data_IF_477411218827
#
_entry.id   IF_477411218827
#
_cell.length_a   1.000
_cell.length_b   1.000
_cell.length_c   1.000
_cell.angle_alpha   90.00
_cell.angle_beta   90.00
_cell.angle_gamma   90.00
#
_symmetry.space_group_name_H-M   'P 1'
#
loop_
_entity.id
_entity.type
_entity.pdbx_description
1 polymer ?
#
# COMPACT_ATOMS: atom_id res chain seq x y z
N UNK A 1 5.89 16.65 -13.77
CA UNK A 1 4.57 16.87 -13.20
C UNK A 1 3.81 17.90 -13.93
N UNK A 2 4.25 19.23 -14.32
CA UNK A 2 4.14 20.15 -14.48
C UNK A 2 3.37 19.82 -16.46
N UNK A 3 3.95 19.02 -17.07
CA UNK A 3 3.79 18.45 -18.36
C UNK A 3 3.16 17.56 -18.67
N UNK A 4 2.47 16.60 -17.46
CA UNK A 4 1.56 16.22 -17.31
C UNK A 4 0.00 16.71 -17.02
N UNK A 5 0.26 17.89 -16.65
CA UNK A 5 -0.91 18.27 -16.37
C UNK A 5 -1.30 19.93 -17.00
N UNK A 6 -0.99 20.50 -18.32
CA UNK A 6 -0.65 21.69 -18.45
C UNK A 6 -1.78 22.69 -18.19
N UNK A 7 -3.03 21.98 -17.84
CA UNK A 7 -3.83 23.05 -16.94
C UNK A 7 -4.14 23.16 -16.16
N UNK A 8 -3.38 22.92 -15.07
CA UNK A 8 -3.12 22.65 -13.39
C UNK A 8 -2.27 24.52 -13.19
N UNK A 9 -2.68 25.37 -12.62
CA UNK A 9 -2.54 26.00 -11.89
C UNK A 9 -1.41 25.92 -10.72
N UNK A 10 0.23 26.52 -11.26
CA UNK A 10 1.09 26.07 -10.51
C UNK A 10 1.26 27.38 -9.61
N UNK A 11 1.51 27.35 -8.24
CA UNK A 11 1.78 28.46 -7.17
C UNK A 11 2.54 28.36 -5.86
N UNK A 12 3.69 29.50 -5.78
CA UNK A 12 3.86 28.81 -4.32
C UNK A 12 2.76 29.53 -3.26
N UNK A 13 2.80 28.75 -2.43
CA UNK A 13 2.32 28.72 -0.87
C UNK A 13 1.69 29.99 -0.57
N UNK A 14 2.48 30.94 -0.89
CA UNK A 14 2.28 32.85 -0.42
C UNK A 14 1.20 33.16 -1.45
N UNK A 15 0.86 32.86 -1.98
CA UNK A 15 -0.62 32.84 -3.46
C UNK A 15 -1.12 31.99 -3.79
N UNK A 16 -1.54 31.38 -2.48
CA UNK A 16 -2.72 29.85 -3.31
C UNK A 16 -3.99 30.67 -2.98
N UNK A 17 -4.15 31.69 -1.78
CA UNK A 17 -5.38 32.24 -2.07
C UNK A 17 -5.62 33.28 -3.26
N UNK A 18 -4.99 33.69 -4.15
CA UNK A 18 -5.11 34.24 -5.29
C UNK A 18 -6.02 32.98 -6.46
N UNK A 19 -4.64 32.35 -6.72
CA UNK A 19 -4.60 31.12 -7.19
C UNK A 19 -6.04 30.18 -7.46
N UNK A 20 -6.19 30.25 -5.97
CA UNK A 20 -7.49 29.34 -5.56
C UNK A 20 -9.16 30.48 -6.35
N UNK A 21 -8.98 31.65 -6.28
CA UNK A 21 -9.83 32.55 -6.60
C UNK A 21 -10.04 32.35 -7.98
N UNK A 22 -8.77 32.76 -8.57
CA UNK A 22 -8.33 32.61 -10.11
C UNK A 22 -8.97 31.21 -11.04
N UNK A 23 -8.36 30.03 -10.18
CA UNK A 23 -9.05 28.67 -10.54
C UNK A 23 -9.93 28.39 -10.69
N UNK A 24 -10.96 29.00 -9.79
CA UNK A 24 -12.26 28.46 -9.66
C UNK A 24 -13.30 29.78 -11.09
N UNK A 25 -12.60 30.77 -11.09
CA UNK A 25 -13.44 31.54 -11.87
C UNK A 25 -12.89 30.91 -13.65
N UNK A 26 -11.65 30.43 -14.10
CA UNK A 26 -11.75 29.68 -15.10
C UNK A 26 -10.94 28.51 -15.19
N UNK A 27 -12.40 27.35 -14.37
CA UNK A 27 -12.87 25.99 -15.31
C UNK A 27 -12.14 25.59 -16.21
N UNK A 28 -11.23 24.44 -16.50
CA UNK A 28 -10.83 23.81 -17.92
C UNK A 28 -12.43 23.12 -18.04
N UNK A 29 -12.79 23.44 -19.24
CA UNK A 29 -14.03 22.53 -20.08
C UNK A 29 -13.82 20.91 -19.91
N UNK A 30 -12.55 20.87 -20.72
CA UNK A 30 -11.90 19.28 -21.14
C UNK A 30 -10.71 19.56 -20.31
N UNK A 31 -10.68 18.61 -18.81
CA UNK A 31 -9.35 19.05 -18.02
C UNK A 31 -8.65 18.33 -18.36
N UNK A 32 -6.92 18.08 -18.72
CA UNK A 32 -6.17 16.42 -18.55
C UNK A 32 -6.58 15.98 -17.66
N UNK A 33 -6.71 14.83 -17.52
CA UNK A 33 -6.30 14.03 -16.62
C UNK A 33 -5.14 12.87 -16.96
N UNK A 34 -4.22 12.86 -16.02
CA UNK A 34 -2.92 12.52 -16.43
C UNK A 34 -3.26 10.78 -15.97
N UNK A 35 -3.57 9.82 -16.99
CA UNK A 35 -3.32 8.41 -17.03
C UNK A 35 -2.52 7.63 -15.52
N UNK A 36 -3.87 7.55 -14.73
CA UNK A 36 -2.91 6.95 -12.80
C UNK A 36 -1.73 6.03 -13.40
N UNK A 37 -0.61 6.60 -13.59
CA UNK A 37 0.64 5.76 -13.65
C UNK A 37 0.51 5.45 -12.06
N UNK A 38 0.37 4.09 -11.68
CA UNK A 38 0.42 3.31 -10.26
C UNK A 38 2.30 3.48 -10.02
N UNK A 39 2.06 4.65 -9.46
CA UNK A 39 3.65 5.22 -8.68
C UNK A 39 4.14 6.85 -9.06
N UNK A 40 3.79 7.51 -7.97
CA UNK A 40 4.09 8.59 -7.83
C UNK A 40 5.58 8.69 -7.16
N UNK A 41 5.87 7.44 -6.64
CA UNK A 41 6.92 7.05 -6.50
C UNK A 41 8.15 7.32 -7.19
N UNK A 42 8.25 6.70 -7.96
CA UNK A 42 9.31 5.93 -8.90
C UNK A 42 9.94 4.96 -8.33
N UNK A 43 9.91 4.57 -7.35
CA UNK A 43 10.14 3.37 -6.41
C UNK A 43 9.69 2.13 -7.06
N UNK A 44 10.67 0.78 -6.97
CA UNK A 44 10.48 -0.23 -7.19
C UNK A 44 9.80 -0.81 -5.95
N UNK A 45 8.53 -1.97 -5.92
CA UNK A 45 7.69 -2.41 -5.43
C UNK A 45 8.40 -2.96 -4.00
N UNK A 46 9.56 -3.20 -3.88
CA UNK A 46 10.28 -3.90 -3.08
C UNK A 46 10.23 -2.99 -2.10
N UNK A 47 11.04 -1.41 -2.68
CA UNK A 47 11.42 -0.72 -1.80
C UNK A 47 10.18 -0.42 -1.14
N UNK A 48 9.02 -0.13 -1.70
CA UNK A 48 7.76 0.37 -1.04
C UNK A 48 7.29 0.02 -0.40
N UNK A 49 7.45 -1.28 0.05
CA UNK A 49 6.87 -2.78 1.10
C UNK A 49 8.17 -2.55 2.15
N UNK A 50 9.41 -1.95 1.76
CA UNK A 50 10.42 -1.45 3.08
C UNK A 50 11.25 -2.94 2.44
N UNK A 51 11.40 -3.83 1.97
CA UNK A 51 12.14 -5.31 1.76
C UNK A 51 13.56 -4.29 1.31
N UNK A 52 14.95 -4.81 2.65
CA UNK A 52 15.96 -4.71 2.43
C UNK A 52 16.73 -6.06 2.37
N UNK A 53 18.26 -5.82 1.75
CA UNK A 53 18.95 -7.25 1.53
C UNK A 53 18.76 -7.78 3.35
N UNK A 54 18.77 -9.34 3.13
CA UNK A 54 18.59 -10.30 4.21
C UNK A 54 17.19 -10.41 4.37
N UNK A 55 16.29 -9.54 4.15
CA UNK A 55 14.62 -9.74 4.49
C UNK A 55 14.62 -10.98 4.40
N UNK A 56 13.58 -11.47 5.19
CA UNK A 56 12.68 -12.88 5.02
C UNK A 56 11.35 -12.00 4.73
N UNK A 57 10.80 -12.18 3.34
CA UNK A 57 9.68 -11.55 3.05
C UNK A 57 8.73 -12.87 2.96
N UNK A 58 7.25 -12.66 3.77
CA UNK A 58 6.69 -13.91 3.87
C UNK A 58 5.29 -13.34 2.88
N UNK A 59 4.79 -14.00 1.91
CA UNK A 59 3.70 -13.82 0.78
C UNK A 59 2.60 -14.60 1.11
N UNK A 60 1.41 -14.38 2.05
CA UNK A 60 0.40 -14.94 2.55
C UNK A 60 -0.89 -14.88 1.59
N UNK A 61 -1.64 -15.57 0.81
CA UNK A 61 -2.18 -15.74 -0.48
C UNK A 61 -2.57 -14.74 -1.27
N UNK A 62 -0.89 -14.81 -1.80
CA UNK A 62 -1.23 -14.08 -3.20
C UNK A 62 -1.46 -14.68 -3.99
N UNK A 63 -1.16 -13.55 -5.17
CA UNK A 63 -1.61 -13.93 -6.73
C UNK A 63 -0.74 -14.77 -7.45
N UNK A 64 -0.60 -15.67 -7.88
CA UNK A 64 0.14 -16.75 -8.71
C UNK A 64 0.81 -15.65 -9.04
N UNK A 65 0.61 -14.70 -9.49
CA UNK A 65 1.74 -14.05 -10.81
C UNK A 65 2.27 -12.86 -9.94
N UNK A 66 2.07 -12.46 -8.98
CA UNK A 66 2.65 -11.62 -7.56
C UNK A 66 4.25 -11.88 -7.59
N UNK A 67 4.70 -12.74 -7.63
CA UNK A 67 6.28 -13.03 -7.89
C UNK A 67 6.93 -12.16 -9.01
N UNK A 68 6.24 -12.32 -10.00
CA UNK A 68 6.38 -11.21 -11.32
C UNK A 68 6.54 -9.54 -10.81
N UNK A 69 5.37 -9.10 -10.50
CA UNK A 69 5.21 -8.43 -9.48
C UNK A 69 5.98 -7.64 -8.85
N UNK A 70 6.82 -8.50 -7.95
CA UNK A 70 7.48 -8.17 -7.12
C UNK A 70 8.64 -7.48 -7.44
N UNK A 71 9.51 -7.95 -9.07
CA UNK A 71 10.38 -7.80 -9.12
C UNK A 71 11.52 -7.83 -9.22
N UNK A 72 12.86 -7.11 -9.00
CA UNK A 72 14.18 -7.91 -8.72
C UNK A 72 13.97 -7.31 -7.43
N UNK A 73 14.73 -8.30 -6.23
CA UNK A 73 14.38 -8.10 -4.93
C UNK A 73 15.83 -7.59 -4.71
N UNK A 74 16.42 -7.16 -3.70
CA UNK A 74 17.74 -7.04 -2.96
C UNK A 74 18.53 -7.85 -2.44
N UNK A 75 19.63 -8.13 -2.04
CA UNK A 75 20.49 -9.77 -2.35
C UNK A 75 19.87 -9.99 -0.83
N UNK A 76 20.18 -11.49 -0.96
CA UNK A 76 19.86 -12.03 0.54
C UNK A 76 18.43 -12.44 0.76
N UNK A 77 17.16 -12.37 0.03
CA UNK A 77 16.02 -11.85 0.53
C UNK A 77 15.48 -13.20 0.31
N UNK A 78 15.36 -13.94 1.27
CA UNK A 78 14.42 -14.89 0.87
C UNK A 78 12.69 -15.01 1.16
N UNK A 79 12.50 -15.29 -0.08
CA UNK A 79 10.77 -15.16 -0.21
C UNK A 79 10.00 -16.64 0.16
N UNK A 80 9.26 -16.70 1.12
CA UNK A 80 8.32 -17.41 1.28
C UNK A 80 6.85 -17.17 1.14
N UNK A 81 6.07 -18.58 0.78
CA UNK A 81 4.52 -18.78 1.16
C UNK A 81 3.49 -18.91 1.96
N UNK A 82 4.68 -19.45 3.48
CA UNK A 82 3.93 -19.89 4.41
C UNK A 82 4.45 -19.00 5.74
N UNK A 83 3.84 -18.65 6.72
CA UNK A 83 3.95 -18.50 8.21
C UNK A 83 4.71 -19.32 8.96
N UNK A 84 5.80 -19.97 8.52
CA UNK A 84 6.40 -21.04 9.17
C UNK A 84 7.88 -20.19 10.13
N UNK A 85 8.65 -18.81 9.72
CA UNK A 85 9.11 -18.21 10.54
C UNK A 85 9.37 -16.94 10.72
N UNK A 86 9.84 -16.21 11.71
CA UNK A 86 9.59 -15.19 11.92
C UNK A 86 9.95 -14.20 10.63
N UNK A 87 9.47 -13.21 9.96
CA UNK A 87 9.24 -12.57 9.13
C UNK A 87 9.19 -10.58 9.38
N UNK A 88 10.77 -10.38 8.89
CA UNK A 88 10.36 -8.62 8.83
C UNK A 88 9.40 -8.12 7.93
N UNK A 89 8.74 -8.72 6.75
CA UNK A 89 8.24 -8.21 6.35
C UNK A 89 7.15 -9.09 5.72
N UNK A 90 5.80 -9.04 6.01
CA UNK A 90 4.95 -10.10 5.63
C UNK A 90 3.91 -9.21 4.38
N UNK A 91 3.00 -9.64 3.42
CA UNK A 91 2.30 -9.17 2.58
C UNK A 91 1.06 -10.02 2.78
N UNK A 92 -0.05 -9.65 3.07
CA UNK A 92 -1.21 -10.38 3.72
C UNK A 92 -2.01 -9.78 2.56
N UNK A 93 -2.58 -10.98 1.41
CA UNK A 93 -3.71 -10.50 0.63
C UNK A 93 -5.13 -11.18 1.49
N UNK A 94 -5.82 -10.37 0.97
CA UNK A 94 -7.42 -10.76 1.32
C UNK A 94 -7.94 -10.04 0.23
N UNK A 95 -9.28 -10.55 0.01
CA UNK A 95 -10.50 -9.88 -0.95
C UNK A 95 -11.79 -9.76 0.15
N UNK A 96 -12.17 -10.42 1.38
CA UNK A 96 -13.18 -10.07 1.84
C UNK A 96 -12.44 -9.91 3.61
N UNK A 97 -13.49 -9.40 3.94
CA UNK A 97 -13.06 -9.18 6.00
C UNK A 97 -12.61 -10.73 6.74
N UNK A 98 -13.58 -11.06 6.55
CA UNK A 98 -13.82 -12.51 7.01
C UNK A 98 -12.41 -13.44 6.48
N UNK A 99 -11.54 -13.16 5.53
CA UNK A 99 -10.53 -13.56 5.38
C UNK A 99 -9.28 -13.66 5.60
N UNK A 100 -9.53 -11.90 5.66
CA UNK A 100 -8.27 -11.14 6.73
C UNK A 100 -8.33 -11.25 8.29
N UNK A 101 -9.79 -11.30 8.27
CA UNK A 101 -9.09 -11.74 10.04
C UNK A 101 -9.03 -13.06 10.38
N UNK A 102 -9.79 -14.23 9.50
CA UNK A 102 -9.03 -15.85 9.91
C UNK A 102 -7.31 -15.01 9.66
N UNK A 103 -6.93 -14.80 9.20
CA UNK A 103 -5.70 -15.52 8.24
C UNK A 103 -4.49 -14.29 9.40
N UNK A 104 -4.75 -12.91 9.58
CA UNK A 104 -4.18 -11.89 10.72
C UNK A 104 -3.60 -12.37 11.87
N UNK A 105 -4.47 -13.36 12.65
CA UNK A 105 -3.78 -13.98 13.95
C UNK A 105 -2.61 -14.70 13.48
N UNK A 106 -2.24 -15.48 12.27
CA UNK A 106 -1.23 -16.45 12.17
C UNK A 106 -0.11 -15.84 10.88
N UNK A 107 -0.64 -14.80 10.60
CA UNK A 107 0.79 -13.63 10.45
C UNK A 107 1.35 -12.69 11.24
N UNK A 108 0.87 -12.19 12.45
CA UNK A 108 0.76 -12.05 13.76
C UNK A 108 1.62 -12.66 14.69
N UNK A 109 1.55 -13.98 14.10
CA UNK A 109 2.42 -14.79 15.09
C UNK A 109 4.13 -15.10 14.55
N UNK A 110 3.96 -14.91 13.04
CA UNK A 110 5.41 -14.88 12.22
C UNK A 110 5.97 -13.29 11.93
N UNK A 111 5.78 -12.88 12.52
CA UNK A 111 5.70 -11.53 12.43
C UNK A 111 6.51 -10.85 13.07
N UNK A 112 8.04 -10.52 13.20
CA UNK A 112 9.71 -10.24 13.77
C UNK A 112 8.61 -8.79 14.64
N UNK A 113 9.32 -8.64 15.68
CA UNK A 113 8.99 -7.44 16.64
C UNK A 113 9.09 -6.68 15.68
N UNK A 114 10.34 -5.89 15.07
CA UNK A 114 10.50 -4.74 14.51
C UNK A 114 9.71 -5.05 12.64
N UNK A 115 8.78 -6.17 12.77
CA UNK A 115 8.58 -6.61 11.44
C UNK A 115 7.49 -5.14 10.70
N UNK A 116 7.28 -5.56 10.07
CA UNK A 116 5.92 -4.60 8.64
C UNK A 116 5.12 -5.92 8.24
N UNK A 117 3.72 -5.46 8.77
CA UNK A 117 2.66 -6.68 8.08
C UNK A 117 1.95 -5.56 6.77
N UNK A 118 1.95 -5.84 5.86
CA UNK A 118 1.23 -5.16 4.50
C UNK A 118 -0.21 -6.04 4.26
N UNK A 119 -1.12 -5.18 4.75
CA UNK A 119 -2.63 -6.34 4.12
C UNK A 119 -3.27 -5.84 2.96
N UNK A 120 -3.09 -6.74 1.86
CA UNK A 120 -3.18 -5.86 0.58
C UNK A 120 -4.67 -6.75 0.25
N UNK A 121 -5.50 -5.53 0.06
CA UNK A 121 -6.72 -5.91 -1.30
C UNK A 121 -6.96 -5.33 -2.24
N UNK A 122 -8.10 -5.73 -3.52
CA UNK A 122 -8.18 -4.92 -4.51
C UNK A 122 -8.87 -3.75 -4.27
N UNK A 123 -8.26 -2.63 -5.13
CA UNK A 123 -9.04 -1.63 -5.67
C UNK A 123 -10.21 -1.60 -6.11
N UNK A 124 -11.34 -0.57 -5.79
CA UNK A 124 -12.34 -0.15 -5.93
C UNK A 124 -12.68 -0.50 -7.37
N UNK A 125 -11.98 -0.39 -8.54
CA UNK A 125 -11.70 0.56 -9.64
C UNK A 125 -10.80 -0.81 -10.61
N UNK A 126 -10.44 -1.75 -9.91
CA UNK A 126 -10.08 -3.25 -10.57
C UNK A 126 -11.07 -4.37 -11.16
N UNK A 127 -12.38 -3.90 -10.78
CA UNK A 127 -13.15 -4.77 -10.82
C UNK A 127 -13.37 -6.52 -10.34
N UNK A 128 -12.36 -6.14 -9.73
CA UNK A 128 -12.24 -7.49 -8.30
C UNK A 128 -13.15 -7.79 -7.07
N UNK A 129 -14.22 -8.21 -6.96
CA UNK A 129 -15.07 -8.16 -6.10
C UNK A 129 -14.44 -8.48 -4.56
N UNK A 130 -15.03 -7.34 -3.64
CA UNK A 130 -13.88 -7.05 -2.58
C UNK A 130 -15.19 -6.42 -1.22
N UNK A 131 -15.41 -6.67 -0.47
CA UNK A 131 -16.09 -6.01 1.05
C UNK A 131 -15.01 -5.49 1.38
N UNK A 132 -13.23 -5.52 0.86
CA UNK A 132 -12.53 -4.19 2.00
C UNK A 132 -12.08 -3.13 1.31
N UNK A 133 -12.34 -2.31 2.34
CA UNK A 133 -11.72 -0.78 2.14
C UNK A 133 -10.69 -0.27 2.94
N UNK A 134 -9.95 0.64 2.63
CA UNK A 134 -8.88 0.88 3.86
C UNK A 134 -9.17 0.90 4.96
N UNK A 135 -10.58 1.58 5.71
CA UNK A 135 -11.21 2.14 6.89
C UNK A 135 -11.42 0.24 7.37
N UNK A 136 -11.82 -0.61 6.64
CA UNK A 136 -12.43 -1.74 7.18
C UNK A 136 -10.54 -2.85 7.75
N UNK A 137 -10.01 -2.36 6.89
CA UNK A 137 -8.31 -3.29 6.95
C UNK A 137 -8.12 -1.98 8.58
N UNK A 138 -7.99 -1.37 8.33
CA UNK A 138 -8.15 -0.22 9.80
C UNK A 138 -8.42 -0.80 11.02
N UNK A 139 -10.08 -1.22 11.03
CA UNK A 139 -10.81 -1.23 11.74
C UNK A 139 -10.68 -2.71 12.83
N UNK A 140 -10.07 -3.71 11.65
CA UNK A 140 -9.86 -4.88 11.91
C UNK A 140 -7.98 -5.35 12.56
N UNK A 141 -7.14 -3.97 12.52
CA UNK A 141 -6.18 -3.92 12.64
C UNK A 141 -5.87 -3.95 13.72
N UNK A 142 -7.30 -2.42 14.27
CA UNK A 142 -6.90 -1.97 15.80
C UNK A 142 -7.07 -2.73 16.73
N UNK A 143 -8.11 -3.28 15.90
CA UNK A 143 -8.93 -4.84 17.36
C UNK A 143 -7.36 -5.91 17.51
N UNK A 144 -6.61 -5.43 16.52
CA UNK A 144 -5.24 -6.73 16.78
C UNK A 144 -4.22 -6.33 17.28
N UNK A 145 -4.20 -4.70 17.66
CA UNK A 145 -3.08 -3.84 18.74
C UNK A 145 -1.74 -3.38 17.78
N UNK A 146 -2.90 -2.92 16.43
CA UNK A 146 -1.77 -2.70 15.06
C UNK A 146 -2.31 -1.36 15.20
N UNK A 147 -1.36 -0.67 14.49
CA UNK A 147 -1.46 0.70 13.88
C UNK A 147 -1.29 0.97 12.26
N UNK A 148 -1.59 1.83 11.55
CA UNK A 148 -1.22 1.78 9.85
C UNK A 148 -0.32 2.94 10.33
N UNK A 149 0.60 2.86 9.25
CA UNK A 149 1.52 3.56 8.89
C UNK A 149 1.96 4.39 7.45
N UNK A 150 1.27 3.52 6.53
CA UNK A 150 1.30 4.21 5.16
C UNK A 150 0.67 3.18 4.19
N UNK A 151 0.02 3.81 3.21
CA UNK A 151 -0.24 3.17 1.89
C UNK A 151 0.20 3.16 0.75
N UNK A 152 0.71 2.28 0.34
CA UNK A 152 0.91 2.15 -1.35
C UNK A 152 0.09 1.42 -2.45
N UNK A 153 0.27 1.88 -3.58
CA UNK A 153 -0.33 1.06 -4.36
C UNK A 153 0.70 -0.22 -4.90
N UNK A 154 0.33 -1.70 -4.98
CA UNK A 154 1.20 -2.56 -5.69
C UNK A 154 1.28 -2.99 -6.59
N UNK A 155 -0.16 -2.73 -7.82
CA UNK A 155 0.30 -2.95 -8.57
C UNK A 155 -1.17 -2.15 -9.91
N UNK A 156 -2.00 -2.58 -10.61
CA UNK A 156 -3.37 -1.80 -10.65
C UNK A 156 -4.68 -2.56 -10.25
N UNK A 157 -4.41 -3.86 -9.68
CA UNK A 157 -5.33 -4.77 -9.20
C UNK A 157 -5.32 -4.12 -7.21
N UNK A 158 -4.14 -4.02 -6.73
CA UNK A 158 -4.06 -3.79 -5.25
C UNK A 158 -3.57 -2.57 -4.74
N UNK A 159 -4.11 -2.55 -3.60
CA UNK A 159 -3.70 -1.55 -2.66
C UNK A 159 -3.10 -2.50 -1.40
N UNK A 160 -1.98 -1.92 -1.09
CA UNK A 160 -1.67 -2.55 0.61
C UNK A 160 -1.72 -1.13 1.59
N UNK A 161 -1.61 -1.38 2.72
CA UNK A 161 -1.79 -1.03 4.01
C UNK A 161 -0.47 -1.13 4.88
N UNK A 162 0.37 -0.37 5.68
CA UNK A 162 1.75 -1.33 6.14
C UNK A 162 1.10 -1.29 7.70
N UNK A 163 0.89 -1.96 8.46
CA UNK A 163 0.44 -2.27 9.87
C UNK A 163 1.63 -2.45 10.61
N UNK A 164 1.98 -1.88 11.72
CA UNK A 164 2.98 -2.35 12.76
C UNK A 164 1.94 -2.25 14.36
N UNK A 165 2.89 -3.30 15.20
CA UNK A 165 2.52 -3.14 16.28
C UNK A 165 2.47 -1.92 17.35
N UNK A 166 1.92 -1.52 18.10
CA UNK A 166 1.77 -0.36 18.87
C UNK A 166 3.25 -0.27 19.40
N UNK A 167 3.87 0.74 19.29
CA UNK A 167 4.84 1.40 20.38
C UNK A 167 4.17 1.34 21.69
N UNK A 168 4.38 0.66 22.94
CA UNK A 168 4.19 0.97 23.90
C UNK A 168 5.63 1.92 24.04
N UNK A 169 4.73 3.40 24.60
CA UNK A 169 5.73 3.92 25.17
C UNK A 169 5.60 3.62 26.96
N UNK A 170 6.56 3.02 27.67
CA UNK A 170 6.78 3.10 28.76
C UNK A 170 7.72 4.04 29.73
#
# INVERSE_FOLDING_TARGET
MREQIPDATFTPWSRIAIALRGARSVQPKDPVVPRSTSGYSGKPLPQKLGVKPGTRLTLLGAPKDFATTLGTLPEDVVVTTRATALAETIVLFAKERAALEKKLPAALRSLADKGALWAAWPKKASGVATDLVEDVIREVAFAHGLVDVKVCAVDATWSSLCLRRRVSVR
#
